data_IF_330757399207
#
_entry.id   IF_330757399207
#
_cell.length_a   1.000
_cell.length_b   1.000
_cell.length_c   1.000
_cell.angle_alpha   90.00
_cell.angle_beta   90.00
_cell.angle_gamma   90.00
#
_symmetry.space_group_name_H-M   'P 1'
#
loop_
_entity.id
_entity.type
_entity.pdbx_description
1 polymer ?
#
# COMPACT_ATOMS: atom_id res chain seq x y z
N UNK A 1 11.56 13.41 -15.83
CA UNK A 1 10.55 12.42 -15.31
C UNK A 1 9.59 13.21 -14.63
N UNK A 2 8.53 13.49 -14.25
CA UNK A 2 8.07 13.93 -13.27
C UNK A 2 7.93 12.95 -11.94
N UNK A 3 7.27 13.04 -11.11
CA UNK A 3 7.01 12.11 -9.52
C UNK A 3 5.78 11.55 -9.89
N UNK A 4 4.86 11.82 -10.38
CA UNK A 4 3.37 10.91 -11.14
C UNK A 4 4.24 9.88 -11.69
N UNK A 5 4.66 10.22 -12.80
CA UNK A 5 5.50 8.68 -14.11
C UNK A 5 6.08 8.30 -13.39
N UNK A 6 6.77 8.23 -12.17
CA UNK A 6 7.91 7.07 -11.13
C UNK A 6 6.82 5.80 -10.55
N UNK A 7 5.68 7.14 -9.65
CA UNK A 7 4.36 6.29 -9.18
C UNK A 7 3.81 5.41 -10.10
N UNK A 8 3.18 5.86 -10.64
CA UNK A 8 2.67 5.20 -12.09
C UNK A 8 3.36 3.65 -12.68
N UNK A 9 4.28 4.12 -12.98
CA UNK A 9 5.32 2.73 -13.48
C UNK A 9 6.10 1.66 -11.87
N UNK A 10 5.92 2.41 -10.65
CA UNK A 10 5.57 1.98 -9.34
C UNK A 10 4.82 0.58 -9.57
N UNK A 11 3.33 1.47 -9.50
CA UNK A 11 2.30 0.90 -9.23
C UNK A 11 1.83 -0.26 -10.43
N UNK A 12 2.80 -0.27 -11.67
CA UNK A 12 2.21 -1.41 -12.54
C UNK A 12 3.26 -2.55 -12.63
N UNK A 13 4.08 -1.97 -11.88
CA UNK A 13 4.90 -3.48 -11.14
C UNK A 13 4.64 -4.38 -10.03
N UNK A 14 3.85 -3.37 -9.30
CA UNK A 14 3.46 -3.98 -7.83
C UNK A 14 2.79 -5.48 -8.14
N UNK A 15 3.62 -6.19 -6.64
CA UNK A 15 3.40 -7.32 -6.26
C UNK A 15 2.61 -7.25 -5.48
N UNK A 16 1.96 -6.37 -5.40
CA UNK A 16 0.79 -6.53 -3.95
C UNK A 16 -0.89 -6.75 -4.18
N UNK A 17 -1.19 -7.91 -3.98
CA UNK A 17 -2.52 -8.36 -3.95
C UNK A 17 -3.29 -6.61 -2.68
N UNK A 18 -4.65 -6.74 -3.13
CA UNK A 18 -5.52 -6.35 -1.88
C UNK A 18 -7.11 -6.82 -1.76
N UNK A 19 -7.34 -6.99 -0.20
CA UNK A 19 -8.70 -6.92 -0.48
C UNK A 19 -9.14 -6.32 0.25
N UNK A 20 -10.82 -5.92 0.15
CA UNK A 20 -11.62 -5.72 1.23
C UNK A 20 -13.37 -5.69 0.80
N UNK A 21 -13.19 -6.79 1.54
CA UNK A 21 -15.22 -7.54 1.43
C UNK A 21 -15.69 -6.56 2.27
N UNK A 22 -16.07 -5.73 1.58
CA UNK A 22 -17.41 -5.02 2.97
C UNK A 22 -16.69 -4.40 4.44
N UNK A 23 -15.68 -4.67 4.31
CA UNK A 23 -15.39 -4.29 5.71
C UNK A 23 -14.98 -2.98 6.00
N UNK A 24 -14.55 -2.62 7.53
CA UNK A 24 -14.07 -1.29 7.77
C UNK A 24 -13.13 -0.91 7.43
N UNK A 25 -12.14 -2.23 6.94
CA UNK A 25 -10.35 -1.84 6.39
C UNK A 25 -10.56 -2.45 4.85
N UNK A 26 -9.66 -1.97 4.19
CA UNK A 26 -8.96 -1.90 3.37
C UNK A 26 -7.22 -2.89 3.54
N UNK A 27 -7.28 -4.21 3.05
CA UNK A 27 -6.14 -4.84 3.82
C UNK A 27 -5.01 -5.36 2.33
N UNK A 28 -3.49 -4.63 2.09
CA UNK A 28 -2.41 -4.52 1.04
C UNK A 28 -1.86 -5.79 1.86
N UNK A 29 -1.59 -6.93 0.25
CA UNK A 29 -1.02 -8.10 0.73
C UNK A 29 0.27 -7.81 -0.10
N UNK A 30 1.25 -7.82 0.26
CA UNK A 30 2.67 -8.29 -0.16
C UNK A 30 3.04 -9.66 -0.59
N UNK A 31 3.56 -9.96 -1.54
CA UNK A 31 4.12 -11.25 -1.94
C UNK A 31 5.06 -12.35 -1.13
N UNK A 32 5.57 -11.59 -0.20
CA UNK A 32 6.42 -12.18 1.01
C UNK A 32 5.32 -12.41 2.02
N UNK A 33 3.81 -12.16 2.27
CA UNK A 33 2.85 -12.54 3.02
C UNK A 33 2.72 -11.02 4.45
N UNK A 34 3.61 -10.00 3.68
CA UNK A 34 3.28 -9.10 4.98
C UNK A 34 2.33 -8.00 4.28
N UNK A 35 1.37 -7.63 5.29
CA UNK A 35 -0.18 -7.19 5.29
C UNK A 35 -0.17 -5.61 6.14
N UNK A 36 -0.58 -4.77 5.40
CA UNK A 36 -0.82 -3.52 5.57
C UNK A 36 -2.51 -3.31 5.61
N UNK A 37 -3.55 -3.21 6.93
CA UNK A 37 -5.11 -2.63 6.84
C UNK A 37 -5.11 -1.25 7.09
N UNK A 38 -5.66 -0.74 6.59
CA UNK A 38 -6.08 0.79 6.46
C UNK A 38 -7.42 0.93 6.31
N UNK A 39 -7.58 1.99 7.37
CA UNK A 39 -9.23 2.17 7.78
C UNK A 39 -9.66 2.30 6.50
N UNK A 40 -11.10 2.48 5.78
CA UNK A 40 -11.37 2.48 4.11
C UNK A 40 -12.64 3.57 4.25
N UNK A 41 -13.00 3.95 5.66
CA UNK A 41 -14.20 5.04 6.50
C UNK A 41 -13.88 5.61 6.57
N UNK A 42 -12.72 6.15 6.71
CA UNK A 42 -12.06 7.26 7.64
C UNK A 42 -11.15 8.36 6.21
N UNK A 43 -10.66 9.74 6.45
CA UNK A 43 -9.80 10.40 6.30
C UNK A 43 -8.27 9.61 6.15
N UNK A 44 -7.72 9.64 5.09
CA UNK A 44 -6.21 8.37 5.46
C UNK A 44 -5.25 8.95 5.57
N UNK A 45 -4.76 8.97 6.98
CA UNK A 45 -3.76 9.65 7.53
C UNK A 45 -2.85 9.74 7.13
N UNK A 46 -1.87 10.90 6.94
CA UNK A 46 -0.31 10.53 6.26
C UNK A 46 0.57 9.56 6.78
N UNK A 47 0.48 9.12 7.67
CA UNK A 47 1.39 8.23 8.40
C UNK A 47 0.97 6.53 7.83
N UNK A 48 -0.48 6.71 6.92
CA UNK A 48 -0.88 4.69 6.25
C UNK A 48 0.01 5.57 5.16
N UNK A 49 0.21 5.96 4.43
CA UNK A 49 1.28 6.73 3.46
C UNK A 49 2.34 5.93 3.46
N UNK A 50 2.89 6.66 4.74
CA UNK A 50 4.63 6.50 5.25
C UNK A 50 4.24 4.43 5.19
N UNK A 51 3.44 4.12 5.60
CA UNK A 51 3.21 2.40 6.10
C UNK A 51 3.16 1.57 5.03
N UNK A 52 2.62 2.28 3.82
CA UNK A 52 2.55 1.82 2.49
C UNK A 52 3.96 2.11 1.63
N UNK A 53 4.70 2.65 1.87
CA UNK A 53 5.96 3.21 1.23
C UNK A 53 6.87 2.20 1.79
N UNK A 54 6.39 2.05 3.21
CA UNK A 54 7.75 0.84 3.69
C UNK A 54 7.00 -0.50 2.96
N UNK A 55 5.54 -0.96 3.45
CA UNK A 55 5.31 -2.15 2.78
C UNK A 55 5.94 -2.27 1.30
N UNK A 56 6.11 -1.43 0.54
CA UNK A 56 6.75 -0.97 -0.80
C UNK A 56 8.03 -1.47 -1.22
N UNK A 57 8.81 -1.02 -0.28
CA UNK A 57 10.35 -1.25 -0.38
C UNK A 57 10.70 -2.51 0.11
N UNK A 58 10.06 -2.89 1.03
CA UNK A 58 10.35 -4.24 1.60
C UNK A 58 11.36 -3.94 2.68
N UNK A 59 12.16 -3.02 2.66
CA UNK A 59 13.37 -2.69 3.28
C UNK A 59 12.57 -2.01 4.71
N UNK A 60 13.03 -3.57 5.52
CA UNK A 60 13.22 -2.93 7.50
C UNK A 60 14.84 -2.61 7.72
N UNK A 61 15.53 -2.28 8.92
CA UNK A 61 16.42 -2.19 9.13
C UNK A 61 16.46 -4.23 9.68
#
# INVERSE_FOLDING_TARGET
MSNAAKLLAAMRRNPLDWRQEGTSHCVFIRADGRTLPVPARRPIKPIYVKKFLELLDGDQP
#
